data_IF_050507711909
#
_entry.id   IF_050507711909
#
_cell.length_a   1.000
_cell.length_b   1.000
_cell.length_c   1.000
_cell.angle_alpha   90.00
_cell.angle_beta   90.00
_cell.angle_gamma   90.00
#
_symmetry.space_group_name_H-M   'P 1'
#
loop_
_entity.id
_entity.type
_entity.pdbx_description
1 polymer ?
#
# COMPACT_ATOMS: atom_id res chain seq x y z
N UNK A 1 40.37 40.91 78.65
CA UNK A 1 39.19 42.33 78.14
C UNK A 1 38.77 41.58 76.32
N UNK A 2 39.56 41.24 75.50
CA UNK A 2 40.02 41.77 74.16
C UNK A 2 38.46 40.53 73.61
N UNK A 3 39.15 39.35 74.55
CA UNK A 3 38.78 37.96 74.22
C UNK A 3 36.83 37.87 75.15
N UNK A 4 36.85 38.62 75.74
CA UNK A 4 35.32 38.65 76.50
C UNK A 4 34.33 39.48 75.57
N UNK A 5 34.78 40.28 74.97
CA UNK A 5 34.00 40.84 73.91
C UNK A 5 33.25 40.40 72.84
N UNK A 6 33.84 39.47 72.01
CA UNK A 6 34.26 38.75 71.18
C UNK A 6 32.63 37.55 71.85
N UNK A 7 33.34 36.87 72.49
CA UNK A 7 32.32 35.60 73.44
C UNK A 7 31.19 36.29 73.46
N UNK A 8 30.86 37.32 73.74
CA UNK A 8 29.43 37.76 74.15
C UNK A 8 28.63 38.40 72.85
N UNK A 9 29.61 38.62 71.51
CA UNK A 9 28.77 38.82 70.33
C UNK A 9 28.41 37.71 69.76
N UNK A 10 29.71 36.66 69.74
CA UNK A 10 29.15 35.50 69.07
C UNK A 10 27.57 35.19 69.70
N UNK A 11 27.70 35.28 71.26
CA UNK A 11 26.59 34.35 72.03
C UNK A 11 25.09 35.39 71.69
N UNK A 12 25.32 36.36 71.48
CA UNK A 12 24.39 37.39 70.96
C UNK A 12 23.64 37.02 69.75
N UNK A 13 25.04 36.47 68.54
CA UNK A 13 24.34 36.25 67.33
C UNK A 13 23.68 34.88 67.37
N UNK A 14 24.27 34.08 68.46
CA UNK A 14 23.66 32.56 68.06
C UNK A 14 22.08 32.41 68.77
N UNK A 15 21.81 33.47 70.12
CA UNK A 15 20.64 33.88 70.26
C UNK A 15 19.72 33.86 69.34
N UNK A 16 20.10 35.15 68.73
CA UNK A 16 19.53 35.87 67.13
C UNK A 16 18.95 34.62 66.38
N UNK A 17 20.00 33.98 66.09
CA UNK A 17 19.35 32.59 64.62
C UNK A 17 18.84 31.57 66.10
N UNK A 18 18.83 31.39 66.86
CA UNK A 18 17.81 30.19 67.74
C UNK A 18 16.85 31.21 67.21
N UNK A 19 16.29 32.16 67.94
CA UNK A 19 15.00 32.57 67.61
C UNK A 19 14.11 32.80 66.77
N UNK A 20 15.16 33.23 65.31
CA UNK A 20 14.90 33.07 63.64
C UNK A 20 14.20 31.65 63.69
N UNK A 21 14.80 30.20 64.28
CA UNK A 21 15.22 28.71 63.82
C UNK A 21 13.62 28.53 64.50
N UNK A 22 12.99 29.44 66.14
CA UNK A 22 11.88 28.84 66.76
C UNK A 22 11.23 29.53 66.08
N UNK A 23 10.83 30.69 65.11
CA UNK A 23 9.71 31.14 64.47
C UNK A 23 9.65 30.64 63.56
N UNK A 24 10.47 29.80 62.78
CA UNK A 24 10.31 29.44 61.19
C UNK A 24 9.73 27.65 61.54
N UNK A 25 9.85 26.80 63.40
CA UNK A 25 10.46 25.68 63.71
C UNK A 25 8.35 25.85 63.95
N UNK A 26 7.54 27.02 64.41
CA UNK A 26 6.03 27.08 64.78
C UNK A 26 5.18 27.10 63.63
N UNK A 27 5.95 27.21 62.20
CA UNK A 27 4.73 27.39 61.36
C UNK A 27 4.37 26.38 60.95
N UNK A 28 2.74 26.07 60.08
CA UNK A 28 2.13 24.61 59.88
C UNK A 28 2.86 24.23 59.02
N UNK A 29 3.17 23.10 58.73
CA UNK A 29 3.88 22.30 57.92
C UNK A 29 5.21 22.37 57.23
N UNK A 30 6.26 22.46 58.47
CA UNK A 30 7.92 22.40 58.63
C UNK A 30 8.12 21.32 58.74
N UNK A 31 9.40 21.34 57.73
CA UNK A 31 9.79 19.88 57.70
C UNK A 31 10.45 19.59 59.20
N UNK A 32 10.59 18.22 59.41
CA UNK A 32 11.24 17.49 60.80
C UNK A 32 12.79 17.92 60.98
N UNK A 33 13.09 17.90 59.81
CA UNK A 33 14.76 18.82 60.12
C UNK A 33 14.45 19.84 60.90
N UNK A 34 13.51 21.04 60.88
CA UNK A 34 13.98 22.37 60.99
C UNK A 34 13.64 21.91 63.06
N UNK A 35 12.75 21.13 63.20
CA UNK A 35 12.61 20.53 64.73
C UNK A 35 13.52 20.03 65.30
N UNK A 36 14.65 19.21 64.57
CA UNK A 36 15.67 17.97 64.54
C UNK A 36 16.86 19.47 65.37
N UNK A 37 17.06 20.24 64.23
CA UNK A 37 18.17 21.54 64.31
C UNK A 37 18.39 22.19 65.31
N UNK A 38 16.54 22.15 65.90
CA UNK A 38 16.69 23.56 67.11
C UNK A 38 16.74 22.82 68.40
N UNK A 39 16.70 21.05 68.46
CA UNK A 39 16.87 20.09 69.47
C UNK A 39 18.38 20.11 69.62
N UNK A 40 18.62 19.72 68.16
CA UNK A 40 20.60 20.35 68.46
C UNK A 40 21.14 21.24 68.60
N UNK A 41 20.89 22.74 68.55
CA UNK A 41 21.62 23.80 68.82
C UNK A 41 21.50 23.83 70.28
N UNK A 42 20.07 23.67 70.67
CA UNK A 42 20.03 24.00 72.19
C UNK A 42 20.97 22.75 72.95
N UNK A 43 20.69 21.66 72.95
CA UNK A 43 21.90 20.65 73.42
C UNK A 43 22.97 20.72 72.96
N UNK A 44 23.70 21.50 72.12
CA UNK A 44 25.02 21.91 71.77
C UNK A 44 25.88 21.19 71.34
N UNK A 45 25.67 19.86 70.80
CA UNK A 45 26.24 18.79 70.07
C UNK A 45 26.78 18.70 68.79
N UNK A 46 27.88 19.13 68.69
CA UNK A 46 28.29 19.52 67.70
C UNK A 46 28.40 17.77 66.46
N UNK A 47 28.63 16.78 67.23
CA UNK A 47 28.61 15.82 66.50
C UNK A 47 27.47 15.53 65.83
N UNK A 48 26.10 15.92 66.37
CA UNK A 48 24.61 15.48 66.14
C UNK A 48 24.47 16.95 64.93
N UNK A 49 25.34 18.05 65.17
CA UNK A 49 25.27 19.22 64.41
C UNK A 49 25.77 18.93 62.94
N UNK A 50 26.81 18.03 62.78
CA UNK A 50 27.61 17.95 61.61
C UNK A 50 26.80 16.59 61.07
N UNK A 51 26.26 16.07 61.15
CA UNK A 51 25.43 14.85 60.80
C UNK A 51 24.14 15.59 59.84
N UNK A 52 23.17 16.09 60.85
CA UNK A 52 22.19 17.03 60.51
C UNK A 52 22.56 17.74 59.03
N UNK A 53 23.90 18.69 59.01
CA UNK A 53 24.66 19.02 57.87
C UNK A 53 24.52 18.27 56.92
N UNK A 54 24.87 17.24 56.79
CA UNK A 54 24.99 15.93 55.91
C UNK A 54 24.15 15.53 55.44
N UNK A 55 22.86 15.34 56.24
CA UNK A 55 21.23 15.39 55.99
C UNK A 55 20.56 16.23 55.06
N UNK A 56 20.83 18.00 55.27
CA UNK A 56 20.74 18.80 54.92
C UNK A 56 21.00 18.80 53.80
N UNK A 57 22.02 18.70 53.42
CA UNK A 57 23.35 18.76 51.80
C UNK A 57 22.62 17.87 51.00
N UNK A 58 22.53 16.13 51.73
CA UNK A 58 21.95 15.45 51.00
C UNK A 58 20.81 15.54 50.62
N UNK A 59 19.41 16.37 51.35
CA UNK A 59 18.44 16.34 50.66
C UNK A 59 18.47 17.61 49.65
N UNK A 60 18.95 18.62 49.77
CA UNK A 60 19.41 19.67 48.85
C UNK A 60 20.03 18.97 47.85
N UNK A 61 20.60 18.03 47.64
CA UNK A 61 21.31 17.18 46.25
C UNK A 61 19.87 16.31 46.02
N UNK A 62 19.07 15.66 46.22
CA UNK A 62 18.30 15.52 46.00
C UNK A 62 17.23 16.00 45.68
N UNK A 63 16.87 17.13 46.13
CA UNK A 63 15.99 18.10 45.52
C UNK A 63 15.97 18.62 44.55
N UNK A 64 17.03 18.85 44.08
CA UNK A 64 17.96 19.25 42.58
C UNK A 64 17.79 18.61 41.52
N UNK A 65 18.25 16.87 42.02
CA UNK A 65 17.85 15.94 41.49
C UNK A 65 16.31 15.79 41.10
N UNK A 66 15.30 15.84 41.54
CA UNK A 66 14.28 15.72 41.27
C UNK A 66 13.43 16.50 40.80
N UNK A 67 14.08 18.11 40.97
CA UNK A 67 14.25 19.58 40.14
C UNK A 67 14.02 18.91 38.77
N UNK A 68 15.08 18.42 38.48
CA UNK A 68 15.83 18.28 37.57
C UNK A 68 14.88 17.12 36.35
N UNK A 69 14.69 16.47 37.36
CA UNK A 69 13.17 14.70 36.56
C UNK A 69 12.42 15.15 36.15
N UNK A 70 11.92 16.04 36.90
CA UNK A 70 10.21 16.90 36.94
C UNK A 70 10.57 17.58 35.33
N UNK A 71 12.01 18.64 35.29
CA UNK A 71 12.01 19.35 34.62
C UNK A 71 11.62 19.03 32.98
N UNK A 72 12.31 17.71 32.71
CA UNK A 72 12.91 16.84 31.79
C UNK A 72 11.53 16.36 31.60
N UNK A 73 10.84 15.82 32.43
CA UNK A 73 9.30 15.07 32.26
C UNK A 73 8.18 15.71 31.20
N UNK A 74 8.23 17.29 32.03
CA UNK A 74 7.72 18.34 31.57
C UNK A 74 8.18 18.27 29.87
N UNK A 75 9.00 18.46 29.82
CA UNK A 75 9.17 18.28 28.36
C UNK A 75 8.85 17.41 27.92
N UNK A 76 9.09 16.00 27.83
CA UNK A 76 8.83 14.69 27.15
C UNK A 76 7.35 14.73 27.24
N UNK A 77 6.58 15.20 28.20
CA UNK A 77 4.99 15.09 28.39
C UNK A 77 4.62 16.07 27.07
N UNK A 78 5.30 17.33 26.47
CA UNK A 78 4.60 17.95 25.60
C UNK A 78 4.86 17.31 24.36
N UNK A 79 5.88 16.61 24.06
CA UNK A 79 6.22 15.90 22.53
C UNK A 79 5.54 14.19 22.68
N UNK A 80 5.42 13.43 23.71
CA UNK A 80 5.49 11.72 23.92
C UNK A 80 4.45 11.53 25.10
N UNK A 81 3.16 12.17 24.68
CA UNK A 81 2.34 12.38 26.03
C UNK A 81 2.37 10.92 26.84
N UNK A 82 1.44 9.59 25.97
CA UNK A 82 1.42 8.24 26.06
C UNK A 82 2.95 7.67 26.56
N UNK A 83 4.10 7.86 26.38
CA UNK A 83 4.82 7.77 26.89
C UNK A 83 5.87 8.32 28.08
N UNK A 84 5.24 9.08 28.58
CA UNK A 84 5.40 10.42 30.05
C UNK A 84 4.32 9.62 31.14
N UNK A 85 3.13 9.15 30.06
CA UNK A 85 1.95 8.43 30.82
C UNK A 85 2.44 7.43 31.45
N UNK A 86 3.25 5.86 31.00
CA UNK A 86 3.87 4.53 30.83
C UNK A 86 5.10 5.12 31.78
N UNK A 87 5.65 6.04 31.73
CA UNK A 87 6.80 5.92 32.72
C UNK A 87 6.61 7.01 34.03
N UNK A 88 5.28 7.23 34.24
CA UNK A 88 4.73 7.60 35.92
C UNK A 88 4.23 6.62 36.63
N UNK A 89 3.67 5.92 35.84
CA UNK A 89 2.98 4.58 35.92
C UNK A 89 4.39 3.48 36.10
N UNK A 90 4.99 3.26 35.77
CA UNK A 90 6.30 1.97 36.01
C UNK A 90 7.37 2.48 36.19
N UNK A 91 7.72 2.64 37.54
CA UNK A 91 9.32 3.32 37.98
C UNK A 91 10.11 2.27 38.06
N UNK A 92 9.69 0.80 37.77
CA UNK A 92 11.03 -0.10 37.37
C UNK A 92 10.99 -0.45 35.79
N UNK A 93 11.36 0.44 35.19
CA UNK A 93 11.66 0.45 33.87
C UNK A 93 13.03 -0.06 33.49
N UNK A 94 13.47 -1.30 32.66
CA UNK A 94 14.74 -1.70 32.70
C UNK A 94 15.30 -0.83 31.49
N UNK A 95 16.79 -0.35 32.30
CA UNK A 95 17.33 0.57 31.31
C UNK A 95 17.76 -0.25 30.23
N UNK A 96 17.97 -1.57 30.03
CA UNK A 96 18.51 -1.89 28.57
C UNK A 96 17.49 -1.72 27.42
N UNK A 97 15.86 -1.21 27.81
CA UNK A 97 14.88 -1.46 26.96
C UNK A 97 15.03 -0.14 26.14
N UNK A 98 15.68 1.16 27.14
CA UNK A 98 15.97 2.15 26.34
C UNK A 98 17.32 2.55 25.67
N UNK A 99 18.09 1.24 25.52
CA UNK A 99 18.98 1.02 24.89
C UNK A 99 18.93 1.48 22.85
N UNK A 100 17.39 0.87 22.85
CA UNK A 100 16.89 0.67 21.42
C UNK A 100 15.83 2.09 21.68
N UNK A 101 15.78 2.75 22.05
CA UNK A 101 14.85 4.08 22.09
C UNK A 101 14.90 5.00 21.00
N UNK A 102 16.63 4.97 20.53
CA UNK A 102 16.55 5.85 19.41
C UNK A 102 16.12 5.80 17.95
N UNK A 103 16.30 3.95 17.83
CA UNK A 103 16.22 3.70 16.52
C UNK A 103 14.51 3.03 16.62
N UNK A 104 13.71 3.06 17.96
CA UNK A 104 12.39 3.15 18.22
C UNK A 104 11.40 4.19 17.59
N UNK A 105 12.52 5.60 17.84
CA UNK A 105 12.01 6.94 17.70
C UNK A 105 11.83 6.96 16.15
N UNK A 106 12.83 7.07 15.90
CA UNK A 106 13.35 6.86 14.27
C UNK A 106 12.28 6.61 13.50
N UNK A 107 12.12 4.66 14.41
CA UNK A 107 11.02 4.08 13.65
C UNK A 107 9.09 5.29 13.35
N UNK A 108 9.09 5.43 14.81
CA UNK A 108 7.83 5.94 14.74
C UNK A 108 7.96 7.62 14.14
N UNK A 109 8.50 7.97 13.89
CA UNK A 109 8.87 9.24 13.23
C UNK A 109 8.83 8.86 11.72
N UNK A 110 9.53 7.83 11.17
CA UNK A 110 9.36 7.17 9.82
C UNK A 110 7.83 7.01 9.45
N UNK A 111 7.44 5.74 10.66
CA UNK A 111 5.93 5.60 10.48
C UNK A 111 5.03 6.76 10.33
N UNK A 112 5.44 7.30 10.88
CA UNK A 112 4.48 8.45 11.20
C UNK A 112 4.06 9.35 9.60
N UNK A 113 5.65 9.69 9.57
CA UNK A 113 5.23 10.55 8.45
C UNK A 113 5.24 9.45 6.58
N UNK A 114 5.25 8.21 6.90
CA UNK A 114 4.60 7.81 6.19
C UNK A 114 3.27 7.18 6.11
N UNK A 115 2.87 7.38 6.79
CA UNK A 115 1.07 7.32 7.47
C UNK A 115 0.63 8.50 6.67
N UNK A 116 1.35 9.51 7.04
CA UNK A 116 0.89 11.33 6.56
C UNK A 116 0.76 11.27 4.75
N UNK A 117 1.97 11.24 4.78
CA UNK A 117 2.39 10.80 2.84
C UNK A 117 1.16 10.22 2.30
N UNK A 118 0.99 8.22 2.73
CA UNK A 118 -0.04 7.59 2.38
C UNK A 118 -1.47 8.46 2.47
N UNK A 119 -1.72 9.40 3.33
CA UNK A 119 -3.09 9.88 3.60
C UNK A 119 -2.96 11.08 3.10
N UNK A 120 -2.19 12.21 2.64
CA UNK A 120 -2.13 13.60 2.33
C UNK A 120 -2.75 13.27 0.96
N UNK A 121 -1.82 12.28 0.09
CA UNK A 121 -1.95 11.80 -1.36
C UNK A 121 -3.17 11.31 -1.09
N UNK A 122 -4.11 11.43 -2.36
CA UNK A 122 -5.13 10.62 -2.09
C UNK A 122 -5.14 9.82 -3.40
N UNK A 123 -4.09 8.62 -3.37
CA UNK A 123 -3.69 7.33 -4.28
C UNK A 123 -4.70 6.89 -4.93
N UNK A 124 -5.49 6.19 -3.81
CA UNK A 124 -6.72 5.60 -4.18
C UNK A 124 -7.27 6.10 -5.59
N UNK A 125 -7.73 7.54 -5.66
CA UNK A 125 -8.37 8.81 -6.43
C UNK A 125 -7.77 8.83 -7.77
N UNK A 126 -6.50 8.92 -7.42
CA UNK A 126 -5.51 8.98 -8.67
C UNK A 126 -5.47 7.47 -9.37
N UNK A 127 -5.54 6.32 -8.53
CA UNK A 127 -5.64 5.05 -8.96
C UNK A 127 -6.84 4.59 -10.02
N UNK A 128 -8.40 4.86 -9.04
CA UNK A 128 -9.31 5.22 -9.72
C UNK A 128 -9.56 5.87 -10.86
N UNK A 129 -8.80 7.04 -10.64
CA UNK A 129 -8.69 8.35 -12.07
C UNK A 129 -8.14 7.45 -13.60
N UNK A 130 -6.86 6.80 -13.11
CA UNK A 130 -6.36 6.25 -13.88
C UNK A 130 -7.27 5.07 -14.78
N UNK A 131 -7.55 4.55 -13.88
CA UNK A 131 -8.76 3.53 -14.38
C UNK A 131 -9.68 3.73 -15.49
N UNK A 132 -10.30 4.62 -14.65
CA UNK A 132 -11.51 5.64 -15.34
C UNK A 132 -10.57 6.16 -16.85
N UNK A 133 -10.05 7.01 -16.87
CA UNK A 133 -9.07 7.43 -18.19
C UNK A 133 -8.92 6.11 -18.82
N UNK A 134 -8.24 5.03 -18.98
CA UNK A 134 -7.88 3.68 -19.67
C UNK A 134 -9.23 3.37 -20.44
N UNK A 135 -10.24 3.50 -19.62
CA UNK A 135 -11.46 2.48 -19.84
C UNK A 135 -12.22 3.45 -21.02
N UNK A 136 -12.15 4.94 -20.95
CA UNK A 136 -12.52 5.69 -21.61
C UNK A 136 -11.81 5.81 -22.53
N UNK A 137 -10.48 5.84 -22.89
CA UNK A 137 -9.49 5.73 -24.20
C UNK A 137 -9.59 4.25 -24.91
N UNK A 138 -10.00 3.22 -23.80
CA UNK A 138 -10.40 1.35 -24.92
C UNK A 138 -11.81 2.05 -25.96
N UNK A 139 -12.96 2.78 -24.76
CA UNK A 139 -13.82 2.77 -25.33
C UNK A 139 -13.97 3.67 -26.65
N UNK A 140 -13.30 4.77 -26.50
CA UNK A 140 -13.58 5.64 -27.87
C UNK A 140 -12.55 5.28 -29.10
N UNK A 141 -11.36 4.63 -28.67
CA UNK A 141 -10.42 3.69 -29.37
C UNK A 141 -11.28 2.62 -30.47
N UNK A 142 -12.27 1.76 -29.19
CA UNK A 142 -13.04 0.49 -30.06
C UNK A 142 -14.24 1.43 -30.93
N UNK A 143 -14.73 2.17 -30.71
CA UNK A 143 -15.77 2.91 -31.31
C UNK A 143 -14.99 3.60 -32.88
N UNK A 144 -14.09 4.30 -32.24
CA UNK A 144 -13.09 4.76 -33.53
C UNK A 144 -12.70 3.90 -34.86
N UNK A 145 -12.52 2.83 -34.09
CA UNK A 145 -12.20 1.72 -34.76
C UNK A 145 -13.05 0.93 -35.74
N UNK A 146 -13.58 0.96 -34.99
CA UNK A 146 -15.43 0.02 -35.52
C UNK A 146 -15.61 1.44 -36.70
N UNK A 147 -16.36 2.58 -36.63
CA UNK A 147 -16.01 3.62 -37.47
C UNK A 147 -15.42 3.90 -38.63
N UNK A 148 -14.30 3.51 -38.98
CA UNK A 148 -13.33 3.32 -39.79
C UNK A 148 -13.51 1.98 -40.30
N UNK A 149 -13.58 1.04 -39.92
CA UNK A 149 -13.85 -0.40 -40.44
C UNK A 149 -14.81 -0.64 -41.12
N UNK A 150 -15.88 0.00 -40.60
CA UNK A 150 -17.58 0.32 -41.53
C UNK A 150 -16.82 1.23 -42.58
N UNK A 151 -16.52 2.24 -42.25
CA UNK A 151 -15.66 3.25 -43.63
C UNK A 151 -15.43 2.79 -44.36
N UNK A 152 -14.48 1.75 -44.35
CA UNK A 152 -13.71 1.26 -45.29
C UNK A 152 -14.78 0.02 -46.22
N UNK A 153 -15.45 -0.74 -45.62
CA UNK A 153 -15.93 -1.80 -45.83
C UNK A 153 -17.18 -0.78 -46.97
N UNK A 154 -17.84 -0.42 -46.31
CA UNK A 154 -18.82 0.85 -47.44
C UNK A 154 -18.20 1.41 -48.62
N UNK A 155 -16.79 1.77 -48.58
CA UNK A 155 -16.35 2.42 -49.69
C UNK A 155 -15.53 1.56 -51.20
N UNK A 156 -15.31 0.13 -50.16
CA UNK A 156 -15.10 -0.88 -51.26
C UNK A 156 -16.69 -1.90 -51.38
N UNK A 157 -17.47 -2.01 -50.83
CA UNK A 157 -18.47 -2.78 -51.11
C UNK A 157 -19.26 -2.30 -52.62
N UNK A 158 -19.51 -3.43 -53.30
CA UNK A 158 -20.77 -2.46 -54.86
C UNK A 158 -21.57 -3.38 -54.57
N UNK A 159 -22.67 -3.13 -55.03
CA UNK A 159 -23.87 -3.61 -55.01
C UNK A 159 -23.90 -5.33 -55.30
N UNK A 160 -23.00 -5.91 -56.19
CA UNK A 160 -22.41 -7.01 -56.57
C UNK A 160 -22.17 -7.73 -55.43
N UNK A 161 -20.93 -7.06 -54.62
CA UNK A 161 -20.62 -7.59 -53.38
C UNK A 161 -21.81 -7.82 -52.28
N UNK A 162 -22.48 -6.86 -52.34
CA UNK A 162 -23.46 -7.29 -51.26
C UNK A 162 -24.61 -8.39 -51.68
N UNK A 163 -24.95 -8.22 -52.52
CA UNK A 163 -25.48 -9.93 -53.41
C UNK A 163 -25.22 -11.24 -53.04
N UNK A 164 -23.86 -11.22 -53.33
CA UNK A 164 -22.99 -12.40 -53.08
C UNK A 164 -23.09 -12.45 -51.03
N UNK A 165 -22.80 -11.61 -50.79
CA UNK A 165 -22.63 -11.95 -48.90
C UNK A 165 -24.45 -12.36 -49.10
N UNK A 166 -25.25 -12.05 -49.26
CA UNK A 166 -26.83 -12.13 -48.69
C UNK A 166 -27.02 -13.80 -49.47
N UNK A 167 -26.71 -14.15 -50.51
CA UNK A 167 -26.58 -15.38 -50.98
C UNK A 167 -25.60 -16.34 -50.09
N UNK A 168 -24.52 -15.87 -49.87
CA UNK A 168 -23.90 -16.50 -48.61
C UNK A 168 -24.25 -16.78 -47.44
N UNK A 169 -24.99 -15.82 -46.74
CA UNK A 169 -25.79 -16.04 -45.52
C UNK A 169 -27.07 -16.80 -45.62
N UNK A 170 -27.29 -16.95 -46.99
CA UNK A 170 -28.56 -17.64 -46.80
C UNK A 170 -28.13 -19.42 -47.31
N UNK A 171 -27.27 -19.59 -48.00
CA UNK A 171 -26.62 -20.56 -48.35
C UNK A 171 -26.02 -21.12 -46.92
N UNK A 172 -25.70 -20.59 -46.15
CA UNK A 172 -24.67 -20.99 -44.86
C UNK A 172 -25.98 -21.17 -44.42
N UNK A 173 -26.91 -20.22 -43.66
CA UNK A 173 -27.88 -20.96 -42.59
C UNK A 173 -28.89 -22.18 -42.94
N UNK A 174 -29.14 -22.34 -44.56
CA UNK A 174 -29.38 -23.86 -45.00
C UNK A 174 -28.56 -24.95 -44.54
N UNK A 175 -27.24 -24.93 -44.79
CA UNK A 175 -26.02 -25.76 -44.35
C UNK A 175 -26.08 -25.99 -43.12
N UNK A 176 -25.89 -25.39 -41.82
CA UNK A 176 -25.95 -24.86 -40.58
C UNK A 176 -27.56 -25.86 -40.03
N UNK A 177 -27.78 -26.21 -40.83
CA UNK A 177 -29.55 -27.46 -40.45
C UNK A 177 -28.25 -28.61 -40.30
N UNK A 178 -28.55 -29.36 -39.22
CA UNK A 178 -28.39 -30.46 -38.87
C UNK A 178 -29.02 -31.53 -39.50
N UNK A 179 -29.85 -31.27 -40.54
CA UNK A 179 -30.59 -32.45 -41.09
C UNK A 179 -31.17 -32.05 -42.32
N UNK A 180 -30.57 -30.86 -43.02
CA UNK A 180 -30.10 -30.86 -44.51
C UNK A 180 -29.98 -31.91 -45.09
N UNK A 181 -30.42 -32.32 -46.36
CA UNK A 181 -30.04 -33.52 -47.16
C UNK A 181 -29.24 -32.84 -48.37
N UNK A 182 -29.09 -31.56 -48.47
CA UNK A 182 -28.86 -31.48 -49.34
C UNK A 182 -27.29 -30.33 -49.03
N UNK A 183 -27.13 -30.39 -47.41
CA UNK A 183 -25.71 -29.67 -46.60
C UNK A 183 -24.48 -29.40 -47.52
N UNK A 184 -24.24 -30.59 -48.21
CA UNK A 184 -22.60 -29.97 -49.23
C UNK A 184 -22.94 -29.50 -50.15
N UNK A 185 -24.14 -29.03 -50.94
CA UNK A 185 -24.84 -28.82 -51.86
C UNK A 185 -24.32 -26.90 -51.78
N UNK A 186 -25.13 -26.87 -50.14
CA UNK A 186 -25.35 -25.58 -49.16
C UNK A 186 -23.88 -24.99 -48.58
N UNK A 187 -22.89 -25.75 -48.53
CA UNK A 187 -21.93 -25.67 -48.48
C UNK A 187 -20.67 -25.33 -49.50
N UNK A 188 -21.20 -26.00 -50.53
CA UNK A 188 -20.42 -25.33 -51.92
C UNK A 188 -20.81 -24.18 -52.07
N UNK A 189 -22.41 -24.23 -52.35
CA UNK A 189 -23.05 -22.58 -52.60
C UNK A 189 -22.43 -21.62 -51.88
N UNK A 190 -22.00 -22.13 -50.63
CA UNK A 190 -21.47 -20.91 -49.66
C UNK A 190 -20.74 -20.48 -49.78
N UNK A 191 -19.23 -21.24 -49.98
CA UNK A 191 -18.16 -21.34 -50.27
C UNK A 191 -17.64 -20.57 -51.52
N UNK A 192 -18.73 -20.77 -53.07
CA UNK A 192 -18.56 -19.84 -54.33
C UNK A 192 -18.54 -18.59 -54.24
N UNK A 193 -20.14 -18.39 -53.15
CA UNK A 193 -20.40 -17.44 -52.91
C UNK A 193 -19.40 -16.26 -51.98
N UNK A 194 -18.98 -16.99 -51.48
CA UNK A 194 -17.44 -15.97 -50.01
C UNK A 194 -16.89 -15.56 -51.01
N UNK A 195 -16.08 -16.62 -52.08
CA UNK A 195 -14.78 -16.18 -52.58
C UNK A 195 -15.25 -15.07 -53.78
N UNK A 196 -16.61 -14.84 -54.14
CA UNK A 196 -17.19 -13.67 -54.90
C UNK A 196 -16.72 -12.27 -54.18
N UNK A 197 -16.90 -12.28 -52.71
CA UNK A 197 -17.17 -11.02 -51.91
C UNK A 197 -16.09 -11.09 -50.74
N UNK A 198 -15.36 -12.11 -50.84
CA UNK A 198 -14.28 -11.85 -49.59
C UNK A 198 -13.04 -10.43 -49.68
N UNK A 199 -12.92 -10.04 -51.13
CA UNK A 199 -11.98 -9.17 -50.59
C UNK A 199 -12.81 -7.45 -50.55
N UNK A 200 -14.30 -7.64 -50.29
CA UNK A 200 -15.12 -6.37 -50.00
C UNK A 200 -15.05 -6.31 -47.94
N UNK A 201 -14.85 -7.80 -47.61
CA UNK A 201 -14.95 -7.44 -46.22
C UNK A 201 -13.56 -7.65 -45.68
N UNK A 202 -13.00 -6.62 -44.98
CA UNK A 202 -12.15 -6.06 -43.93
C UNK A 202 -11.41 -6.87 -43.05
N UNK A 203 -12.31 -7.89 -42.58
CA UNK A 203 -12.26 -9.14 -41.21
C UNK A 203 -12.73 -10.11 -41.30
N UNK A 204 -12.83 -11.45 -41.04
CA UNK A 204 -13.50 -12.66 -40.94
C UNK A 204 -13.39 -12.99 -39.55
N UNK A 205 -14.61 -13.03 -38.52
CA UNK A 205 -14.22 -13.86 -37.71
C UNK A 205 -14.71 -15.54 -37.88
N UNK A 206 -14.33 -15.95 -37.39
CA UNK A 206 -14.60 -17.60 -37.28
C UNK A 206 -14.27 -18.69 -36.40
N UNK A 207 -14.62 -19.86 -35.99
CA UNK A 207 -14.09 -20.96 -35.39
C UNK A 207 -13.41 -21.70 -36.07
N UNK A 208 -12.04 -21.94 -35.86
CA UNK A 208 -11.31 -22.98 -36.72
C UNK A 208 -11.65 -24.02 -37.56
N UNK A 209 -12.66 -25.07 -37.11
CA UNK A 209 -13.34 -25.88 -37.47
C UNK A 209 -14.21 -25.35 -38.86
N UNK A 210 -14.71 -24.14 -38.50
CA UNK A 210 -15.54 -23.52 -39.62
C UNK A 210 -14.68 -22.80 -40.70
N UNK A 211 -13.06 -22.83 -40.71
CA UNK A 211 -12.20 -22.40 -41.70
C UNK A 211 -12.36 -23.46 -42.95
N UNK A 212 -12.51 -24.62 -42.34
CA UNK A 212 -12.01 -25.36 -43.81
C UNK A 212 -13.29 -26.16 -44.14
N UNK A 213 -14.69 -25.43 -43.68
CA UNK A 213 -15.95 -26.08 -43.96
C UNK A 213 -16.49 -24.73 -45.38
N UNK A 214 -15.98 -23.50 -45.05
CA UNK A 214 -16.50 -22.20 -45.66
C UNK A 214 -15.91 -21.52 -46.81
N UNK A 215 -14.84 -22.01 -46.36
CA UNK A 215 -13.48 -21.21 -46.82
C UNK A 215 -13.11 -22.11 -48.38
N UNK A 216 -13.15 -21.93 -49.63
CA UNK A 216 -12.17 -22.47 -50.84
C UNK A 216 -10.64 -22.16 -50.54
N UNK A 217 -10.06 -23.30 -50.16
CA UNK A 217 -8.27 -22.64 -49.71
C UNK A 217 -7.72 -22.46 -51.06
N UNK A 218 -6.74 -21.55 -50.81
CA UNK A 218 -5.93 -21.03 -51.67
C UNK A 218 -4.66 -20.74 -50.96
N UNK A 219 -3.17 -20.50 -51.52
CA UNK A 219 -2.21 -19.50 -50.54
C UNK A 219 -2.28 -18.20 -50.50
N UNK A 220 -2.04 -17.62 -49.51
CA UNK A 220 -1.88 -16.60 -49.47
C UNK A 220 -3.40 -15.90 -49.47
N UNK A 221 -4.65 -16.51 -48.79
CA UNK A 221 -5.78 -15.70 -49.35
C UNK A 221 -5.95 -14.91 -48.31
N UNK A 222 -5.30 -14.61 -47.13
CA UNK A 222 -5.55 -13.85 -46.47
C UNK A 222 -4.05 -13.39 -45.68
N UNK A 223 -4.11 -11.64 -45.87
CA UNK A 223 -2.99 -10.76 -45.43
C UNK A 223 -2.52 -11.56 -44.22
N UNK A 224 -3.30 -11.07 -43.34
CA UNK A 224 -3.14 -12.02 -41.82
C UNK A 224 -4.26 -12.69 -41.13
N UNK A 225 -4.02 -14.06 -40.45
CA UNK A 225 -4.72 -14.43 -39.77
C UNK A 225 -4.25 -14.11 -38.10
N UNK A 226 -4.85 -14.02 -37.72
CA UNK A 226 -5.11 -13.67 -35.86
C UNK A 226 -5.76 -15.10 -35.57
N UNK A 227 -4.75 -16.13 -34.68
CA UNK A 227 -5.62 -17.06 -33.62
C UNK A 227 -4.89 -16.83 -32.27
N UNK A 228 -6.91 -16.27 -31.96
CA UNK A 228 -6.86 -16.35 -30.20
C UNK A 228 -6.95 -17.48 -29.49
N UNK A 229 -6.10 -17.72 -28.16
CA UNK A 229 -6.55 -18.41 -27.20
C UNK A 229 -5.59 -19.81 -27.92
N UNK A 230 -4.04 -19.73 -28.79
CA UNK A 230 -3.90 -20.73 -29.99
C UNK A 230 -3.39 -21.82 -29.11
N UNK A 231 -3.41 -21.70 -27.81
CA UNK A 231 -2.94 -23.17 -26.47
C UNK A 231 -4.47 -23.85 -26.57
N UNK A 232 -5.25 -23.87 -27.18
CA UNK A 232 -6.32 -25.19 -27.23
C UNK A 232 -6.24 -25.14 -28.94
N UNK A 233 -5.48 -25.03 -29.25
CA UNK A 233 -5.40 -25.44 -31.05
C UNK A 233 -4.49 -26.44 -31.31
N UNK A 234 -4.99 -27.34 -31.67
CA UNK A 234 -4.52 -28.74 -31.93
C UNK A 234 -3.67 -28.29 -33.31
N UNK A 235 -2.74 -29.79 -33.99
CA UNK A 235 -2.36 -29.42 -35.21
C UNK A 235 -3.51 -29.55 -36.57
N UNK A 236 -4.60 -29.25 -36.08
CA UNK A 236 -5.70 -28.60 -36.51
C UNK A 236 -5.29 -27.49 -37.00
N UNK A 237 -4.56 -26.62 -36.71
CA UNK A 237 -4.81 -25.50 -36.69
C UNK A 237 -3.39 -25.06 -38.11
N UNK A 238 -2.64 -26.08 -37.91
CA UNK A 238 -1.67 -26.05 -38.70
C UNK A 238 -1.78 -25.50 -40.30
N UNK A 239 -2.62 -25.69 -41.00
CA UNK A 239 -3.10 -25.38 -42.60
C UNK A 239 -3.43 -24.09 -42.72
N UNK A 240 -3.49 -23.58 -41.34
CA UNK A 240 -3.92 -21.64 -41.33
C UNK A 240 -2.97 -21.19 -42.19
N UNK A 241 -1.65 -21.69 -42.14
CA UNK A 241 -0.65 -21.33 -42.39
C UNK A 241 -0.71 -21.14 -44.11
N UNK A 242 -0.73 -22.10 -44.60
CA UNK A 242 -1.01 -22.12 -45.88
C UNK A 242 -2.20 -21.00 -46.48
N UNK A 243 -3.13 -20.80 -45.93
CA UNK A 243 -4.52 -19.37 -45.65
C UNK A 243 -3.57 -18.23 -45.95
N UNK A 244 -2.71 -18.09 -45.31
CA UNK A 244 -2.07 -16.76 -45.20
C UNK A 244 -1.28 -16.29 -45.26
N UNK A 245 -0.46 -14.78 -45.80
CA UNK A 245 0.98 -14.13 -45.97
C UNK A 245 1.22 -14.32 -44.41
N UNK A 246 0.78 -13.96 -43.32
CA UNK A 246 1.65 -13.61 -42.40
C UNK A 246 0.40 -14.00 -40.86
N UNK A 247 0.63 -14.89 -40.01
CA UNK A 247 0.21 -15.34 -39.04
C UNK A 247 0.76 -14.95 -37.45
N UNK A 248 0.04 -14.17 -36.40
CA UNK A 248 -0.22 -13.99 -35.35
C UNK A 248 -0.96 -14.96 -34.63
N UNK A 249 0.23 -15.51 -33.64
CA UNK A 249 -0.43 -16.65 -32.90
C UNK A 249 -0.86 -15.99 -30.92
N UNK A 250 -1.30 -15.97 -30.66
CA UNK A 250 -1.93 -14.83 -29.19
C UNK A 250 -2.25 -16.55 -28.30
N UNK A 251 -1.63 -16.34 -27.22
CA UNK A 251 -2.00 -17.47 -26.25
C UNK A 251 -1.62 -16.96 -25.18
N UNK A 252 -2.44 -17.59 -24.11
CA UNK A 252 -1.33 -17.44 -22.67
C UNK A 252 -0.68 -18.57 -22.31
N UNK A 253 0.63 -18.83 -22.21
CA UNK A 253 1.27 -19.94 -22.08
C UNK A 253 1.15 -20.59 -20.77
N UNK A 254 0.29 -20.09 -19.91
CA UNK A 254 0.25 -20.40 -18.34
C UNK A 254 -1.12 -20.90 -18.28
N UNK A 255 -2.36 -20.98 -19.43
CA UNK A 255 -3.15 -21.61 -19.35
C UNK A 255 -3.34 -23.07 -19.85
N UNK A 256 -3.80 -23.89 -18.79
CA UNK A 256 -3.51 -25.19 -19.07
C UNK A 256 -4.11 -25.47 -20.71
N UNK A 257 -3.67 -26.37 -21.48
CA UNK A 257 -3.83 -27.04 -22.53
C UNK A 257 -5.19 -28.02 -22.55
N UNK A 258 -5.92 -27.96 -22.97
CA UNK A 258 -6.73 -28.85 -23.20
C UNK A 258 -5.96 -30.47 -23.38
N UNK A 259 -5.87 -31.27 -22.62
CA UNK A 259 -5.07 -32.26 -22.90
C UNK A 259 -5.92 -33.08 -23.43
N UNK A 260 -5.85 -33.73 -24.60
CA UNK A 260 -6.32 -34.79 -25.42
C UNK A 260 -7.30 -35.90 -24.97
N UNK A 261 -8.66 -35.66 -24.58
CA UNK A 261 -9.24 -36.39 -23.71
C UNK A 261 -9.10 -38.20 -24.62
N UNK A 262 -8.30 -39.07 -24.26
CA UNK A 262 -8.50 -40.46 -24.62
C UNK A 262 -6.80 -41.10 -24.72
N UNK A 263 -6.23 -40.33 -24.10
CA UNK A 263 -4.35 -40.74 -24.09
C UNK A 263 -4.00 -41.33 -22.75
N UNK A 264 -4.53 -43.02 -22.39
CA UNK A 264 -4.43 -43.20 -21.09
C UNK A 264 -2.70 -43.51 -21.24
N UNK A 265 -2.17 -42.87 -20.31
CA UNK A 265 -0.70 -43.33 -20.06
C UNK A 265 -0.21 -44.39 -19.34
N UNK A 266 -0.32 -45.37 -19.51
CA UNK A 266 0.32 -46.58 -18.91
C UNK A 266 2.18 -46.03 -18.19
#
# INVERSE_FOLDING_TARGET
VILSNNFDIVKLKLQQYVQKIELIANLPNVHSIIKETLIIIQEKNIKAYLDLLRRINNLKKLSERVKRVRALFHKLSKFAPLLAKELSKNTQVVLSEFKSLENAWIWARANSWLNDFINKDDLPSLERSLQQINSEIGKNLAELSAFLAWKFCFSRMEEKHRRYLVGWQQAFEKAKRKYSKYRIRHMRDAQQQLSKCKDAIPAWIMPLHRVYETIEPSPGMFDIIIVDEASQCGPEALPLIYLAKQILIVGDDKQISPEAVGVNRE
#
